data_IF_323573504369
#
_entry.id   IF_323573504369
#
_cell.length_a   1.000
_cell.length_b   1.000
_cell.length_c   1.000
_cell.angle_alpha   90.00
_cell.angle_beta   90.00
_cell.angle_gamma   90.00
#
_symmetry.space_group_name_H-M   'P 1'
#
loop_
_entity.id
_entity.type
_entity.pdbx_description
1 polymer ?
#
# COMPACT_ATOMS: atom_id res chain seq x y z
N UNK A 1 -16.38 -2.60 -13.12
CA UNK A 1 -15.74 -2.00 -11.81
C UNK A 1 -14.42 -2.76 -12.17
N UNK A 2 -13.49 -2.22 -12.54
CA UNK A 2 -11.70 -1.95 -12.35
C UNK A 2 -10.90 -2.07 -11.37
N UNK A 3 -10.87 -3.65 -11.07
CA UNK A 3 -9.76 -3.76 -9.80
C UNK A 3 -7.78 -3.98 -10.29
N UNK A 4 -7.36 -2.91 -9.34
CA UNK A 4 -5.83 -2.75 -9.67
C UNK A 4 -5.14 -3.50 -8.43
N UNK A 5 -4.61 -4.37 -8.98
CA UNK A 5 -3.40 -4.98 -7.96
C UNK A 5 -1.47 -4.13 -8.42
N UNK A 6 -1.25 -3.92 -7.40
CA UNK A 6 0.11 -3.78 -7.57
C UNK A 6 1.05 -4.86 -6.51
N UNK A 7 2.46 -4.89 -6.34
CA UNK A 7 2.58 -5.80 -6.12
C UNK A 7 4.47 -5.02 -5.68
N UNK A 8 4.78 -4.82 -4.28
CA UNK A 8 6.28 -4.27 -4.29
C UNK A 8 6.86 -4.81 -3.33
N UNK A 9 8.30 -5.36 -3.26
CA UNK A 9 9.06 -6.18 -2.68
C UNK A 9 10.32 -4.72 -2.41
N UNK A 10 10.66 -4.81 -0.98
CA UNK A 10 11.72 -4.18 -0.26
C UNK A 10 11.31 -3.39 0.91
N UNK A 11 11.49 -2.37 1.06
CA UNK A 11 10.73 -1.11 2.17
C UNK A 11 10.09 0.20 1.62
N UNK A 12 9.08 0.43 2.21
CA UNK A 12 8.56 1.11 2.17
C UNK A 12 8.61 2.45 3.34
N UNK A 13 8.85 3.36 2.79
CA UNK A 13 8.40 4.89 3.95
C UNK A 13 7.40 5.01 4.32
N UNK A 14 7.34 6.01 4.88
CA UNK A 14 6.34 7.00 5.54
C UNK A 14 5.16 6.39 4.92
N UNK A 15 3.82 6.52 5.82
CA UNK A 15 2.33 6.31 4.83
C UNK A 15 2.17 5.51 3.68
N UNK A 16 2.99 4.13 3.42
CA UNK A 16 2.07 3.53 2.91
C UNK A 16 0.65 3.38 2.41
N UNK A 17 0.30 3.29 0.97
CA UNK A 17 -0.83 2.91 1.04
C UNK A 17 -1.96 3.89 1.77
N UNK A 18 -1.86 5.20 2.23
CA UNK A 18 -2.52 5.93 2.63
C UNK A 18 -3.58 6.65 1.85
N UNK A 19 -4.60 6.64 1.92
CA UNK A 19 -5.97 7.16 1.20
C UNK A 19 -6.13 6.00 0.28
N UNK A 20 -5.86 5.06 0.66
CA UNK A 20 -6.28 3.91 -0.59
C UNK A 20 -7.82 3.98 -1.44
N UNK A 21 -8.13 3.91 -2.18
CA UNK A 21 -9.70 4.60 -3.16
C UNK A 21 -10.46 2.82 -3.39
N UNK A 22 -11.55 2.41 -2.86
CA UNK A 22 -11.51 0.87 -3.36
C UNK A 22 -11.36 0.71 -4.96
N UNK A 23 -11.33 -0.49 -4.72
CA UNK A 23 -10.84 -1.19 -5.92
C UNK A 23 -9.47 -1.28 -6.18
N UNK A 24 -8.52 -1.03 -5.13
CA UNK A 24 -7.07 -0.72 -5.21
C UNK A 24 -6.12 -2.35 -3.97
N UNK A 25 -5.58 -2.62 -4.35
CA UNK A 25 -4.82 -3.75 -3.94
C UNK A 25 -3.39 -3.36 -3.58
N UNK A 26 -2.53 -3.39 -2.94
CA UNK A 26 -1.55 -3.06 -2.59
C UNK A 26 -0.93 -4.08 -1.95
N UNK A 27 0.20 -5.00 -2.25
CA UNK A 27 0.94 -5.84 -1.65
C UNK A 27 2.02 -5.76 -1.29
N UNK A 28 3.00 -5.39 -0.29
CA UNK A 28 4.21 -5.30 -0.05
C UNK A 28 4.86 -6.55 0.65
N UNK A 29 5.74 -6.83 0.28
CA UNK A 29 7.07 -7.96 0.73
C UNK A 29 7.71 -7.11 1.23
N UNK A 30 8.55 -6.98 2.76
CA UNK A 30 9.32 -6.44 3.41
C UNK A 30 8.71 -5.59 4.71
N UNK A 31 9.37 -4.49 4.50
CA UNK A 31 8.79 -3.80 6.03
C UNK A 31 8.39 -2.42 5.32
N UNK A 32 7.53 -1.52 6.39
CA UNK A 32 7.04 -0.74 6.56
C UNK A 32 6.84 0.54 7.32
N UNK A 33 7.66 1.75 7.32
CA UNK A 33 7.67 2.41 8.53
C UNK A 33 6.42 3.05 9.09
N UNK A 34 6.06 4.59 9.36
CA UNK A 34 5.41 5.05 10.38
C UNK A 34 4.17 5.44 9.43
N UNK A 35 2.60 5.05 9.61
CA UNK A 35 1.10 5.53 9.16
C UNK A 35 1.02 4.86 8.23
N UNK A 36 1.20 3.53 7.58
CA UNK A 36 0.72 2.54 6.71
C UNK A 36 -0.58 2.68 6.44
N UNK A 37 -1.21 2.59 5.88
CA UNK A 37 -2.90 2.69 5.52
C UNK A 37 -3.67 4.02 5.95
N UNK A 38 -3.18 4.79 6.72
CA UNK A 38 -3.57 6.18 7.10
C UNK A 38 -4.50 6.41 6.25
N UNK A 39 -5.96 6.59 6.62
CA UNK A 39 -7.06 7.23 6.38
C UNK A 39 -7.87 5.92 5.33
#
# INVERSE_FOLDING_TARGET
MTRLQVKFNGSAGNSFAAFVPTGITLRLEGDANDYVGKG
#
